data_IF_141818097914
#
_entry.id   IF_141818097914
#
_cell.length_a   1.000
_cell.length_b   1.000
_cell.length_c   1.000
_cell.angle_alpha   90.00
_cell.angle_beta   90.00
_cell.angle_gamma   90.00
#
_symmetry.space_group_name_H-M   'P 1'
#
loop_
_entity.id
_entity.type
_entity.pdbx_description
1 polymer ?
#
# COMPACT_ATOMS: atom_id res chain seq x y z
N UNK A 1 24.28 6.96 2.00
CA UNK A 1 23.15 6.58 1.38
C UNK A 1 22.95 5.95 -0.21
N UNK A 2 22.27 4.52 -0.49
CA UNK A 2 22.72 4.16 -1.41
C UNK A 2 22.69 5.33 -3.12
N UNK A 3 22.66 4.88 -3.99
CA UNK A 3 22.44 5.73 -4.90
C UNK A 3 21.41 5.47 -5.61
N UNK A 4 20.45 6.21 -5.57
CA UNK A 4 19.18 5.96 -6.28
C UNK A 4 19.12 6.31 -7.97
N UNK A 5 19.69 5.25 -8.87
CA UNK A 5 19.14 4.44 -9.96
C UNK A 5 17.76 4.73 -10.60
N UNK A 6 17.77 5.91 -11.27
CA UNK A 6 16.32 6.25 -11.67
C UNK A 6 15.81 5.71 -13.27
N UNK A 7 16.46 4.58 -13.48
CA UNK A 7 16.59 3.96 -14.92
C UNK A 7 15.40 4.48 -15.43
N UNK A 8 15.18 4.70 -16.96
CA UNK A 8 14.27 4.57 -17.58
C UNK A 8 12.74 4.80 -17.15
N UNK A 9 12.52 5.09 -16.20
CA UNK A 9 11.47 5.70 -15.76
C UNK A 9 10.66 7.29 -15.88
N UNK A 10 9.58 7.54 -16.53
CA UNK A 10 9.18 8.85 -16.78
C UNK A 10 8.31 9.46 -15.47
N UNK A 11 8.27 8.13 -14.29
CA UNK A 11 7.49 8.83 -13.18
C UNK A 11 8.09 8.44 -11.67
N UNK A 12 8.27 8.94 -10.70
CA UNK A 12 8.78 8.44 -9.28
C UNK A 12 7.34 8.60 -8.24
N UNK A 13 6.94 7.77 -7.74
CA UNK A 13 6.12 7.32 -6.58
C UNK A 13 7.11 7.65 -5.63
N UNK A 14 6.68 8.05 -4.02
CA UNK A 14 6.84 7.90 -3.13
C UNK A 14 5.82 8.47 -1.69
N UNK A 15 5.97 7.50 -1.35
CA UNK A 15 5.03 7.04 0.13
C UNK A 15 5.82 7.95 1.25
N UNK A 16 5.52 8.95 2.17
CA UNK A 16 6.16 8.80 2.98
C UNK A 16 5.10 8.36 4.37
N UNK A 17 5.18 7.53 5.16
CA UNK A 17 5.20 7.01 6.04
C UNK A 17 5.51 6.78 7.59
N UNK A 18 4.61 7.69 8.54
CA UNK A 18 5.36 7.96 9.90
C UNK A 18 5.21 6.47 10.45
N UNK A 19 6.79 6.93 11.19
CA UNK A 19 6.51 5.59 12.29
C UNK A 19 5.70 5.90 13.77
N UNK A 20 5.29 7.05 13.76
CA UNK A 20 4.63 7.93 14.68
C UNK A 20 3.21 8.02 14.44
N UNK A 21 2.55 7.93 13.63
CA UNK A 21 1.13 8.33 13.53
C UNK A 21 0.69 9.53 13.28
N UNK A 22 1.82 10.17 12.34
CA UNK A 22 1.37 11.76 11.90
C UNK A 22 1.50 11.96 10.38
N UNK A 23 0.24 11.38 10.06
CA UNK A 23 -0.16 11.26 8.60
C UNK A 23 0.09 12.84 8.01
N UNK A 24 -0.68 13.85 8.55
CA UNK A 24 -0.38 15.41 8.48
C UNK A 24 1.04 15.76 8.58
N UNK A 25 2.16 15.03 9.10
CA UNK A 25 3.49 15.29 8.90
C UNK A 25 4.13 14.82 7.73
N UNK A 26 3.74 13.61 7.49
CA UNK A 26 4.35 12.80 5.94
C UNK A 26 3.59 13.63 5.08
N UNK A 27 2.54 14.74 4.96
CA UNK A 27 1.66 14.76 4.39
C UNK A 27 2.35 16.11 3.90
N UNK A 28 2.63 17.57 5.09
CA UNK A 28 3.69 18.26 4.61
C UNK A 28 4.62 18.42 3.85
N UNK A 29 5.45 17.26 4.40
CA UNK A 29 7.07 16.88 3.79
C UNK A 29 6.80 16.81 2.54
N UNK A 30 5.38 15.99 1.43
CA UNK A 30 5.50 15.80 0.39
C UNK A 30 5.06 16.63 -0.52
N UNK A 31 4.16 17.69 0.32
CA UNK A 31 4.33 18.84 -0.54
C UNK A 31 4.98 19.79 -0.82
N UNK A 32 6.13 20.20 0.50
CA UNK A 32 6.94 20.98 0.52
C UNK A 32 8.18 20.61 -0.57
N UNK A 33 8.15 19.46 -0.69
CA UNK A 33 9.53 18.91 -1.93
C UNK A 33 8.89 18.56 -2.98
N UNK A 34 7.41 19.52 -3.23
CA UNK A 34 7.10 19.46 -4.72
C UNK A 34 6.34 18.14 -4.92
N UNK A 35 6.20 17.07 -4.34
CA UNK A 35 5.59 16.12 -4.82
C UNK A 35 3.82 16.14 -5.35
N UNK A 36 3.57 15.86 -6.64
CA UNK A 36 2.09 16.03 -6.84
C UNK A 36 1.42 14.95 -6.12
N UNK A 37 0.47 15.31 -5.98
CA UNK A 37 -1.06 14.21 -5.18
C UNK A 37 -2.08 13.93 -5.55
N UNK A 38 -2.37 12.88 -5.48
CA UNK A 38 -3.63 12.83 -5.83
C UNK A 38 -5.09 12.57 -4.84
N UNK A 39 -3.87 12.21 -3.72
CA UNK A 39 -4.40 12.29 -2.35
C UNK A 39 -3.53 11.35 -1.69
N UNK A 40 -4.27 12.10 -0.14
CA UNK A 40 -3.66 11.30 1.66
C UNK A 40 -1.65 11.74 1.71
N UNK A 41 -1.53 10.43 2.07
CA UNK A 41 0.24 10.22 2.64
C UNK A 41 0.66 9.51 1.13
N UNK A 42 0.31 9.77 0.30
CA UNK A 42 1.05 9.08 -0.75
C UNK A 42 0.94 10.61 -1.99
N UNK A 43 2.64 10.59 -2.94
CA UNK A 43 2.83 11.69 -3.60
C UNK A 43 3.62 11.03 -4.75
N UNK A 44 3.64 11.64 -5.69
CA UNK A 44 4.85 11.54 -7.34
C UNK A 44 4.70 12.62 -7.97
N UNK A 45 6.06 12.62 -8.43
CA UNK A 45 6.95 13.45 -9.08
C UNK A 45 6.20 12.84 -10.59
N UNK A 46 5.83 13.63 -11.41
CA UNK A 46 5.55 13.55 -12.85
C UNK A 46 6.63 13.78 -13.37
N UNK A 47 7.97 12.94 -14.29
CA UNK A 47 9.05 13.82 -14.70
C UNK A 47 8.18 13.88 -16.13
N UNK A 48 7.72 15.37 -16.44
CA UNK A 48 7.45 15.80 -17.40
C UNK A 48 9.15 16.26 -17.93
N UNK A 49 9.06 15.03 -18.59
CA UNK A 49 10.51 15.81 -20.09
C UNK A 49 11.49 14.98 -19.22
N UNK A 50 12.59 14.19 -20.21
CA UNK A 50 13.63 13.70 -20.07
C UNK A 50 14.91 14.20 -19.39
N UNK A 51 14.51 15.35 -19.50
CA UNK A 51 15.59 16.22 -18.60
C UNK A 51 15.27 17.58 -17.46
N UNK A 52 14.41 16.70 -16.57
CA UNK A 52 13.90 17.48 -15.02
C UNK A 52 15.54 16.82 -14.23
N UNK A 53 16.40 17.22 -13.95
CA UNK A 53 17.33 16.55 -13.59
C UNK A 53 17.68 17.22 -12.53
N UNK A 54 17.15 17.96 -11.57
CA UNK A 54 16.39 18.66 -10.11
C UNK A 54 15.74 17.06 -9.34
N UNK A 55 15.49 16.44 -10.26
CA UNK A 55 14.21 14.99 -9.28
C UNK A 55 15.84 14.36 -8.47
N UNK A 56 16.85 13.99 -8.82
CA UNK A 56 17.68 13.48 -7.75
C UNK A 56 17.92 14.58 -6.52
N UNK A 57 17.67 15.61 -6.77
CA UNK A 57 18.12 16.40 -5.92
C UNK A 57 17.56 16.60 -4.73
N UNK A 58 16.04 17.16 -5.45
CA UNK A 58 14.50 17.16 -5.01
C UNK A 58 13.91 15.75 -4.27
N UNK A 59 14.72 14.36 -4.58
CA UNK A 59 14.64 13.42 -3.74
C UNK A 59 15.40 13.19 -2.73
N UNK A 60 16.86 13.36 -2.88
CA UNK A 60 17.65 13.80 -1.56
C UNK A 60 17.14 14.70 -0.67
N UNK A 61 16.96 15.83 -0.97
CA UNK A 61 16.94 16.88 -0.08
C UNK A 61 15.32 16.73 0.91
N UNK A 62 14.30 15.45 0.27
CA UNK A 62 13.30 15.07 0.63
C UNK A 62 13.31 14.29 1.48
N UNK A 63 14.36 13.18 1.11
CA UNK A 63 15.30 12.27 1.97
C UNK A 63 15.99 12.44 3.62
N UNK A 64 16.19 13.22 2.91
CA UNK A 64 17.15 14.47 4.53
C UNK A 64 16.54 15.04 5.16
N UNK A 65 15.22 15.68 4.62
CA UNK A 65 13.88 15.72 6.15
C UNK A 65 13.53 14.67 6.62
N UNK A 66 12.86 13.93 5.57
CA UNK A 66 11.99 12.76 6.02
C UNK A 66 13.11 12.26 7.60
N UNK A 67 14.08 11.71 7.12
CA UNK A 67 15.05 11.70 8.62
C UNK A 67 14.81 12.05 9.19
N UNK A 68 15.30 13.67 8.97
CA UNK A 68 15.63 14.92 10.09
C UNK A 68 13.74 14.48 11.19
N UNK A 69 12.70 14.07 10.24
CA UNK A 69 11.23 14.12 10.86
C UNK A 69 11.72 12.95 11.50
N UNK A 70 12.01 11.87 11.04
CA UNK A 70 11.44 10.44 12.13
C UNK A 70 10.57 9.82 11.17
N UNK A 71 10.61 10.18 9.75
CA UNK A 71 9.36 9.78 8.67
C UNK A 71 10.15 8.85 8.20
N UNK A 72 9.37 7.66 8.03
CA UNK A 72 9.82 6.45 6.86
C UNK A 72 9.43 7.14 5.46
N UNK A 73 10.26 6.36 4.42
CA UNK A 73 9.85 6.66 3.26
C UNK A 73 10.01 5.56 2.60
N UNK A 74 9.16 4.96 1.53
CA UNK A 74 9.07 4.33 0.93
C UNK A 74 8.75 4.11 -0.84
N UNK A 75 9.68 3.91 -1.59
CA UNK A 75 10.00 4.40 -2.73
C UNK A 75 8.78 2.94 -3.64
N UNK A 76 8.20 3.56 -4.89
CA UNK A 76 7.44 3.10 -5.32
C UNK A 76 7.83 3.61 -6.91
N UNK A 77 8.12 2.66 -7.82
CA UNK A 77 8.16 3.00 -9.19
C UNK A 77 6.37 2.73 -9.83
N UNK A 78 6.09 4.22 -10.02
CA UNK A 78 4.72 3.87 -10.29
C UNK A 78 4.67 3.32 -11.96
N UNK A 79 4.71 2.23 -12.19
CA UNK A 79 4.95 1.30 -13.47
C UNK A 79 3.48 1.40 -14.37
N UNK A 80 2.35 2.30 -13.27
CA UNK A 80 1.01 2.12 -13.92
C UNK A 80 0.52 3.63 -14.64
N UNK A 81 1.67 4.67 -14.26
CA UNK A 81 1.17 6.06 -14.68
C UNK A 81 2.27 6.19 -15.61
N UNK A 82 3.15 5.78 -16.14
CA UNK A 82 4.20 5.89 -16.92
C UNK A 82 3.74 5.53 -18.70
N UNK A 83 2.19 5.07 -18.94
CA UNK A 83 1.17 5.12 -20.30
C UNK A 83 0.32 5.73 -20.13
N UNK A 84 -0.16 6.21 -18.60
CA UNK A 84 -1.14 7.16 -18.19
C UNK A 84 -0.99 8.86 -18.78
N UNK A 85 0.23 9.10 -18.88
CA UNK A 85 0.29 10.37 -19.02
C UNK A 85 0.90 10.83 -20.57
N UNK A 86 1.80 10.33 -20.96
CA UNK A 86 2.07 10.00 -22.61
C UNK A 86 1.53 10.42 -23.73
N UNK A 87 1.32 11.57 -24.43
CA UNK A 87 0.35 11.94 -25.83
C UNK A 87 -0.14 10.57 -26.93
N UNK A 88 1.14 9.12 -26.47
CA UNK A 88 0.88 8.73 -27.17
C UNK A 88 0.03 6.79 -27.14
N UNK A 89 -0.62 7.28 -25.93
CA UNK A 89 -1.47 6.06 -25.32
C UNK A 89 -3.06 6.67 -25.25
N UNK A 90 -3.58 6.39 -26.32
CA UNK A 90 -5.23 6.35 -26.21
C UNK A 90 -6.04 5.35 -25.99
N UNK A 91 -5.12 5.03 -24.66
CA UNK A 91 -5.35 3.44 -23.89
C UNK A 91 -6.06 4.44 -22.47
N UNK A 92 -7.47 3.68 -21.82
CA UNK A 92 -7.62 4.08 -20.44
C UNK A 92 -6.42 3.62 -19.34
N UNK A 93 -6.80 4.21 -17.94
CA UNK A 93 -5.44 3.49 -16.90
C UNK A 93 -6.17 2.43 -16.62
N UNK A 94 -7.55 1.53 -17.00
CA UNK A 94 -7.94 0.66 -16.92
C UNK A 94 -6.51 -0.58 -17.89
N UNK A 95 -6.65 0.05 -18.90
CA UNK A 95 -6.35 -1.12 -19.71
C UNK A 95 -4.75 -1.38 -19.75
N UNK A 96 -4.04 0.07 -18.96
CA UNK A 96 -2.83 0.15 -18.97
C UNK A 96 -1.87 -0.77 -17.08
N UNK A 97 -3.05 -0.80 -16.62
CA UNK A 97 -3.44 -0.98 -15.26
C UNK A 97 -3.28 -2.97 -15.58
N UNK A 98 -4.43 -3.40 -16.36
CA UNK A 98 -4.11 -4.82 -17.19
C UNK A 98 -3.08 -5.26 -17.56
N UNK A 99 -2.62 -4.44 -18.45
CA UNK A 99 -0.89 -4.68 -19.19
C UNK A 99 -0.33 -5.17 -18.33
N UNK A 100 -0.09 -4.03 -17.22
CA UNK A 100 0.86 -3.97 -16.28
C UNK A 100 0.65 -5.55 -15.62
N UNK A 101 -0.42 -5.87 -14.88
CA UNK A 101 -0.91 -6.83 -14.25
C UNK A 101 -0.63 -8.20 -14.56
N UNK A 102 -0.67 -8.29 -16.33
CA UNK A 102 -0.40 -9.36 -16.98
C UNK A 102 1.13 -9.71 -17.36
N UNK A 103 1.91 -8.58 -17.30
CA UNK A 103 3.35 -8.23 -17.33
C UNK A 103 3.73 -9.23 -15.70
N UNK A 104 3.63 -9.02 -14.70
CA UNK A 104 3.41 -9.21 -13.38
C UNK A 104 3.05 -10.68 -12.92
N UNK A 105 1.57 -10.76 -13.79
CA UNK A 105 1.71 -12.24 -13.44
C UNK A 105 2.29 -13.47 -14.36
N UNK A 106 2.83 -13.10 -15.22
CA UNK A 106 4.13 -13.73 -16.03
C UNK A 106 5.22 -14.27 -15.59
N UNK A 107 5.59 -13.05 -14.79
CA UNK A 107 6.61 -12.43 -13.71
C UNK A 107 7.09 -13.54 -12.26
N UNK A 108 5.71 -13.06 -11.83
CA UNK A 108 5.21 -13.73 -10.46
C UNK A 108 4.83 -15.36 -10.45
N UNK A 109 4.38 -16.18 -11.77
CA UNK A 109 4.45 -17.36 -12.38
C UNK A 109 6.34 -17.93 -12.36
N UNK A 110 6.78 -17.11 -12.99
CA UNK A 110 8.45 -17.69 -13.07
C UNK A 110 9.42 -17.35 -12.18
N UNK A 111 8.59 -16.77 -10.64
CA UNK A 111 8.95 -16.55 -9.37
C UNK A 111 8.45 -17.17 -8.60
N UNK A 112 7.50 -17.43 -8.64
CA UNK A 112 6.62 -18.23 -7.42
C UNK A 112 7.44 -19.89 -7.53
N UNK A 113 7.92 -20.56 -8.41
CA UNK A 113 8.90 -21.56 -8.65
C UNK A 113 10.12 -21.50 -7.89
N UNK A 114 10.42 -20.19 -7.49
CA UNK A 114 11.71 -19.61 -6.70
C UNK A 114 10.97 -19.95 -4.90
N UNK A 115 9.85 -19.11 -4.90
CA UNK A 115 9.36 -18.61 -3.15
C UNK A 115 8.66 -19.85 -2.33
N UNK A 116 8.02 -20.71 -3.09
CA UNK A 116 7.33 -21.97 -2.16
C UNK A 116 8.57 -22.69 -0.56
N UNK A 117 9.95 -21.91 -0.44
CA UNK A 117 10.90 -22.40 0.26
C UNK A 117 11.16 -21.49 1.46
N UNK A 118 10.31 -20.32 1.75
CA UNK A 118 10.95 -19.61 3.07
C UNK A 118 9.78 -18.69 3.62
N UNK A 119 9.40 -19.08 4.68
CA UNK A 119 8.57 -17.73 5.74
C UNK A 119 7.25 -18.40 5.90
N UNK A 120 6.55 -18.42 7.08
CA UNK A 120 5.39 -18.89 7.99
C UNK A 120 4.82 -18.58 7.07
N UNK A 121 3.69 -19.83 6.57
CA UNK A 121 2.68 -19.36 5.56
C UNK A 121 1.58 -18.25 6.19
N UNK A 122 0.96 -17.60 4.83
CA UNK A 122 -0.06 -16.85 5.70
C UNK A 122 -1.42 -17.30 5.97
N UNK A 123 -1.70 -18.11 6.37
CA UNK A 123 -2.48 -18.36 6.63
C UNK A 123 -2.20 -18.69 8.17
N UNK A 124 -1.18 -19.48 8.19
CA UNK A 124 -0.92 -19.80 10.18
C UNK A 124 -0.49 -17.98 10.50
N UNK A 125 -0.26 -17.67 9.96
CA UNK A 125 -0.06 -15.88 10.20
C UNK A 125 -1.49 -15.22 10.59
N UNK A 126 -2.17 -15.53 9.82
CA UNK A 126 -3.38 -14.66 9.47
C UNK A 126 -4.33 -15.46 11.21
N UNK A 127 -4.30 -16.78 11.21
CA UNK A 127 -4.73 -17.58 12.26
C UNK A 127 -3.67 -17.24 13.78
N UNK A 128 -2.76 -17.12 13.33
CA UNK A 128 -2.37 -16.43 14.94
C UNK A 128 -2.26 -15.02 14.94
N UNK A 129 -2.85 -13.94 13.98
CA UNK A 129 -3.77 -12.63 14.22
C UNK A 129 -4.86 -12.60 14.92
N UNK A 130 -5.62 -13.51 14.49
CA UNK A 130 -6.83 -13.66 15.12
C UNK A 130 -7.27 -14.38 16.25
N UNK A 131 -6.25 -15.04 17.13
CA UNK A 131 -6.05 -15.51 18.38
C UNK A 131 -5.64 -14.61 19.64
N UNK A 132 -4.91 -13.46 18.81
CA UNK A 132 -4.35 -12.48 19.75
C UNK A 132 -4.93 -10.60 19.68
N UNK A 133 -5.54 -10.49 18.19
CA UNK A 133 -6.30 -9.41 18.22
C UNK A 133 -7.28 -8.94 19.42
N UNK A 134 -7.68 -7.72 20.05
CA UNK A 134 -8.68 -7.87 21.03
C UNK A 134 -9.96 -7.86 20.12
N UNK A 135 -11.18 -8.70 20.62
CA UNK A 135 -12.06 -9.24 20.41
C UNK A 135 -11.73 -10.35 19.53
N UNK A 136 -13.29 -11.02 19.31
CA UNK A 136 -13.00 -12.16 17.98
C UNK A 136 -13.13 -12.12 16.35
N UNK A 137 -12.08 -12.56 16.36
CA UNK A 137 -11.64 -12.13 14.45
C UNK A 137 -11.73 -13.44 14.31
N UNK A 138 -11.97 -14.04 13.32
CA UNK A 138 -11.80 -14.84 12.25
C UNK A 138 -11.26 -14.55 11.25
N UNK A 139 -10.43 -15.33 10.94
CA UNK A 139 -9.80 -15.18 8.83
C UNK A 139 -10.26 -16.18 7.76
N UNK A 140 -10.39 -15.52 6.38
CA UNK A 140 -10.37 -16.51 5.38
C UNK A 140 -9.32 -15.84 4.42
N UNK A 141 -8.97 -16.78 3.74
CA UNK A 141 -8.04 -17.12 2.52
C UNK A 141 -8.64 -16.33 1.32
N UNK A 142 -8.29 -15.12 1.07
CA UNK A 142 -9.00 -15.09 -0.44
C UNK A 142 -7.45 -14.91 -1.21
N UNK A 143 -8.10 -16.07 -2.58
CA UNK A 143 -7.38 -16.38 -3.94
C UNK A 143 -7.43 -15.23 -4.67
N UNK A 144 -6.52 -14.36 -4.76
CA UNK A 144 -6.88 -13.56 -6.59
C UNK A 144 -5.84 -14.51 -7.59
N UNK A 145 -6.25 -15.70 -7.97
CA UNK A 145 -6.25 -16.08 -8.99
C UNK A 145 -6.11 -15.41 -10.86
N UNK A 146 -6.93 -14.59 -10.66
CA UNK A 146 -7.33 -13.27 -12.08
C UNK A 146 -6.95 -12.28 -11.73
N UNK A 147 -6.40 -11.82 -12.67
CA UNK A 147 -6.15 -10.42 -13.12
C UNK A 147 -6.89 -9.46 -12.06
N UNK A 148 -8.47 -9.79 -12.76
CA UNK A 148 -9.23 -8.72 -12.42
C UNK A 148 -9.95 -9.21 -11.29
N UNK A 149 -10.53 -10.31 -10.57
CA UNK A 149 -10.76 -10.08 -9.08
C UNK A 149 -9.35 -9.03 -8.35
N UNK A 150 -8.50 -9.12 -8.39
CA UNK A 150 -7.45 -8.10 -7.73
C UNK A 150 -8.45 -6.83 -7.73
N UNK A 151 -8.12 -6.37 -9.12
CA UNK A 151 -9.23 -4.76 -9.46
C UNK A 151 -10.21 -4.46 -8.27
N UNK A 152 -11.21 -5.73 -8.74
CA UNK A 152 -12.17 -5.42 -8.05
C UNK A 152 -12.33 -5.44 -6.78
N UNK A 153 -11.29 -6.33 -5.92
CA UNK A 153 -10.94 -6.06 -4.54
C UNK A 153 -10.51 -4.51 -4.39
N UNK A 154 -9.62 -3.93 -5.05
CA UNK A 154 -9.06 -2.78 -5.20
C UNK A 154 -9.93 -1.64 -4.31
N UNK A 155 -11.44 -1.49 -4.90
CA UNK A 155 -12.30 -0.34 -4.34
C UNK A 155 -12.31 -0.42 -3.07
N UNK A 156 -12.34 -1.99 -2.77
CA UNK A 156 -12.49 -2.24 -1.19
C UNK A 156 -11.48 -1.68 -0.23
N UNK A 157 -10.56 -1.37 -0.49
CA UNK A 157 -9.68 -1.27 0.13
C UNK A 157 -9.89 0.52 0.76
N UNK A 158 -9.50 0.42 2.20
CA UNK A 158 -9.74 1.86 2.68
C UNK A 158 -8.20 2.47 2.95
N UNK A 159 -7.48 2.52 2.03
CA UNK A 159 -6.27 2.54 2.28
C UNK A 159 -5.79 3.63 0.74
N UNK A 160 -4.76 4.42 0.56
CA UNK A 160 -4.59 5.19 -0.33
C UNK A 160 -3.22 5.51 -0.01
N UNK A 161 -2.43 4.72 0.35
CA UNK A 161 -0.96 5.10 0.61
C UNK A 161 -0.17 2.86 0.57
N UNK A 162 0.45 2.44 1.59
CA UNK A 162 1.11 1.53 1.21
C UNK A 162 0.70 0.17 0.54
N UNK A 163 -0.62 0.15 1.13
CA UNK A 163 -1.66 -1.16 0.91
C UNK A 163 -1.91 -1.12 -0.76
N UNK A 164 -2.66 0.40 -1.04
CA UNK A 164 -3.27 0.63 -2.10
C UNK A 164 -1.81 0.48 -3.39
N UNK A 165 -0.83 1.21 -2.91
CA UNK A 165 0.06 0.97 -3.82
C UNK A 165 0.88 0.07 -4.04
N UNK A 166 0.84 -1.10 -3.12
CA UNK A 166 1.59 -2.54 -3.22
C UNK A 166 0.56 -3.51 -4.14
N UNK A 167 -1.50 -2.79 -3.81
CA UNK A 167 -2.12 -3.77 -4.70
C UNK A 167 -1.68 -3.38 -6.09
N UNK A 168 -1.22 -2.24 -6.20
CA UNK A 168 -1.57 -1.75 -7.87
C UNK A 168 -0.45 -2.05 -8.37
N UNK A 169 0.67 -2.07 -8.06
CA UNK A 169 1.67 -2.13 -8.96
C UNK A 169 2.28 -3.74 -8.87
N UNK A 170 2.05 -4.16 -7.62
CA UNK A 170 2.84 -5.98 -7.82
C UNK A 170 1.39 -7.01 -7.99
N UNK A 171 1.59 -8.17 -8.57
CA UNK A 171 0.45 -8.94 -8.29
C UNK A 171 0.53 -9.83 -7.13
N UNK A 172 -0.75 -9.23 -6.21
CA UNK A 172 -1.16 -9.89 -5.04
C UNK A 172 -1.65 -11.82 -5.06
N UNK A 173 -1.12 -12.46 -5.25
CA UNK A 173 -1.85 -14.07 -5.62
C UNK A 173 -3.28 -14.35 -4.38
N UNK A 174 -2.80 -13.76 -3.24
CA UNK A 174 -3.44 -14.49 -1.97
C UNK A 174 -2.99 -13.32 -0.90
N UNK A 175 -4.35 -12.97 -0.34
CA UNK A 175 -4.79 -11.90 1.06
C UNK A 175 -5.26 -12.77 2.11
N UNK A 176 -4.96 -12.46 3.06
CA UNK A 176 -6.16 -13.35 4.83
C UNK A 176 -6.98 -11.69 5.06
N UNK A 177 -8.31 -12.06 4.54
CA UNK A 177 -9.35 -11.05 5.51
C UNK A 177 -9.21 -11.45 6.65
N UNK A 178 -9.13 -10.83 7.50
CA UNK A 178 -9.73 -10.82 8.95
C UNK A 178 -10.66 -10.33 9.44
N UNK A 179 -11.90 -10.75 9.41
CA UNK A 179 -13.33 -10.12 10.15
C UNK A 179 -13.42 -10.14 11.79
N UNK A 180 -13.29 -9.07 12.11
CA UNK A 180 -13.20 -9.16 13.49
C UNK A 180 -14.81 -8.42 13.98
N UNK A 181 -14.62 -7.61 15.65
CA UNK A 181 -15.82 -7.38 15.91
C UNK A 181 -16.27 -5.91 15.38
N UNK A 182 -17.72 -5.96 15.27
CA UNK A 182 -18.09 -4.87 14.32
C UNK A 182 -18.12 -4.40 13.06
N UNK A 183 -17.88 -5.78 12.47
CA UNK A 183 -17.93 -6.12 10.90
C UNK A 183 -16.88 -4.99 10.63
N UNK A 184 -15.70 -4.92 11.41
CA UNK A 184 -14.30 -4.67 10.57
C UNK A 184 -13.66 -5.27 10.16
N UNK A 185 -12.60 -5.03 8.97
CA UNK A 185 -12.18 -6.08 8.34
C UNK A 185 -10.74 -5.64 8.14
N UNK A 186 -9.84 -6.44 8.60
CA UNK A 186 -8.56 -6.60 8.31
C UNK A 186 -7.96 -6.97 6.74
N UNK A 187 -7.30 -6.32 5.62
CA UNK A 187 -6.52 -6.83 4.57
C UNK A 187 -4.91 -7.42 4.78
N UNK A 188 -4.39 -8.41 5.20
CA UNK A 188 -2.92 -9.08 5.11
C UNK A 188 -2.63 -9.63 3.67
N UNK A 189 -1.75 -8.88 3.38
CA UNK A 189 -0.86 -9.78 2.15
C UNK A 189 0.73 -9.31 2.41
N UNK A 190 0.99 -10.58 2.03
CA UNK A 190 3.02 -10.38 2.16
C UNK A 190 3.10 -8.77 1.31
N UNK A 191 4.42 -8.23 2.22
CA UNK A 191 4.72 -7.28 1.51
C UNK A 191 5.88 -7.04 0.32
N UNK A 192 5.23 -6.91 -0.94
CA UNK A 192 6.51 -7.05 -2.12
C UNK A 192 7.38 -6.34 -1.86
N UNK A 193 8.57 -7.08 -2.08
CA UNK A 193 10.24 -6.93 -2.44
C UNK A 193 10.85 -6.74 -0.64
N UNK A 194 9.87 -7.07 0.36
CA UNK A 194 10.40 -7.01 1.68
C UNK A 194 9.59 -8.54 2.49
N UNK A 195 11.03 -9.64 1.99
CA UNK A 195 10.97 -10.85 2.90
C UNK A 195 10.52 -10.39 4.86
N UNK A 196 9.61 -11.61 5.08
CA UNK A 196 9.64 -11.66 6.51
C UNK A 196 8.76 -10.53 7.11
N UNK A 197 8.25 -10.22 6.28
CA UNK A 197 7.34 -8.81 6.15
C UNK A 197 5.63 -8.62 5.79
N UNK A 198 4.75 -8.44 6.39
CA UNK A 198 3.40 -8.41 6.08
C UNK A 198 2.92 -6.87 5.79
N UNK A 199 1.70 -6.36 4.86
CA UNK A 199 1.25 -5.07 4.97
C UNK A 199 -0.24 -5.76 5.40
N UNK A 200 -0.69 -4.72 6.39
CA UNK A 200 -1.86 -4.57 7.15
C UNK A 200 -2.74 -3.55 7.06
N UNK A 201 -4.21 -3.72 6.19
CA UNK A 201 -4.69 -2.33 6.44
C UNK A 201 -6.06 -3.09 6.54
N UNK A 202 -6.68 -1.66 6.52
CA UNK A 202 -8.44 -1.90 6.58
C UNK A 202 -9.02 -1.67 5.23
N UNK A 203 -10.29 -2.76 5.46
CA UNK A 203 -11.39 -2.71 4.58
C UNK A 203 -12.22 -1.55 4.43
N UNK A 204 -13.02 -1.57 2.99
CA UNK A 204 -14.07 -0.53 3.26
C UNK A 204 -15.25 -1.15 4.27
N UNK A 205 -16.09 -0.55 4.82
CA UNK A 205 -17.14 -0.71 5.47
C UNK A 205 -18.89 -1.25 4.80
N UNK A 206 -18.57 -2.53 5.21
CA UNK A 206 -20.04 -3.38 4.69
C UNK A 206 -21.45 -2.07 4.77
N UNK A 207 -21.74 -1.81 3.42
CA UNK A 207 -23.29 -0.87 3.57
C UNK A 207 -23.05 0.64 3.91
N UNK A 208 -21.87 1.29 3.92
CA UNK A 208 -21.28 2.84 3.83
C UNK A 208 -21.00 3.25 2.31
N UNK A 209 -21.26 3.78 1.57
CA UNK A 209 -20.85 4.29 -0.18
C UNK A 209 -20.44 5.80 0.81
N UNK A 210 -18.60 5.58 0.56
CA UNK A 210 -17.77 6.47 0.76
C UNK A 210 -16.59 6.12 -0.21
N UNK A 211 -16.20 7.13 -0.47
CA UNK A 211 -14.61 7.46 -1.34
C UNK A 211 -14.03 6.84 -0.68
N UNK A 212 -13.24 5.81 -0.21
CA UNK A 212 -12.41 4.93 0.52
C UNK A 212 -11.02 5.06 0.40
N UNK A 213 -10.82 5.42 -1.46
CA UNK A 213 -9.42 5.61 -1.62
C UNK A 213 -9.15 7.47 -1.63
N UNK A 214 -10.34 7.91 -1.70
CA UNK A 214 -10.35 9.25 -1.81
C UNK A 214 -10.35 10.05 -0.18
N UNK A 215 -10.32 8.93 1.07
CA UNK A 215 -10.30 9.56 2.34
C UNK A 215 -9.10 10.64 2.96
N UNK A 216 -8.81 11.31 3.06
CA UNK A 216 -7.55 12.02 3.66
C UNK A 216 -7.70 11.62 5.18
N UNK A 217 -8.56 10.67 5.84
CA UNK A 217 -8.85 10.14 7.16
C UNK A 217 -8.53 8.69 7.04
N UNK A 218 -8.14 8.10 5.57
CA UNK A 218 -7.64 6.60 5.63
C UNK A 218 -7.30 6.03 6.86
N UNK A 219 -7.36 4.75 7.48
CA UNK A 219 -6.72 4.49 8.71
C UNK A 219 -5.29 4.29 8.71
N UNK A 220 -4.88 4.04 6.88
CA UNK A 220 -3.52 3.46 6.31
C UNK A 220 -2.77 2.36 6.95
N UNK A 221 -2.61 1.43 5.75
CA UNK A 221 -2.03 0.16 5.86
C UNK A 221 -0.78 0.46 6.92
N UNK A 222 -0.01 -0.53 7.53
CA UNK A 222 0.84 -1.04 8.07
C UNK A 222 1.85 -1.75 7.96
N UNK A 223 3.46 -1.66 7.81
CA UNK A 223 4.13 -3.29 7.55
C UNK A 223 4.65 -3.41 8.92
N UNK A 224 4.37 -4.88 8.75
CA UNK A 224 4.60 -5.44 10.01
C UNK A 224 5.38 -6.86 9.83
N UNK A 225 6.33 -7.29 11.28
CA UNK A 225 7.05 -8.78 10.99
C UNK A 225 5.89 -9.63 10.47
N UNK A 226 6.30 -10.21 9.66
CA UNK A 226 5.62 -11.84 9.69
C UNK A 226 5.63 -12.36 10.76
N UNK A 227 5.71 -12.16 12.06
CA UNK A 227 5.23 -13.16 13.19
C UNK A 227 4.78 -12.25 13.94
N UNK A 228 3.13 -13.55 14.49
CA UNK A 228 2.18 -13.19 14.71
C UNK A 228 1.43 -12.93 15.67
N UNK A 229 2.67 -12.44 17.28
CA UNK A 229 2.87 -11.93 18.25
C UNK A 229 3.33 -10.64 17.88
N UNK A 230 4.52 -9.95 17.65
CA UNK A 230 4.88 -9.29 16.93
C UNK A 230 3.76 -8.09 16.12
N UNK A 231 3.28 -9.11 15.33
CA UNK A 231 2.20 -8.30 14.43
C UNK A 231 0.86 -7.71 14.81
N UNK A 232 0.57 -8.77 15.58
CA UNK A 232 -1.19 -8.74 16.52
C UNK A 232 -1.09 -7.49 17.60
N UNK A 233 0.66 -7.17 18.23
CA UNK A 233 0.90 -6.34 19.05
C UNK A 233 0.62 -4.49 18.27
N UNK A 234 1.82 -4.85 17.06
CA UNK A 234 1.56 -3.56 15.84
C UNK A 234 0.16 -3.29 15.91
N UNK A 235 -0.48 -4.22 15.22
CA UNK A 235 -2.11 -3.93 15.03
C UNK A 235 -2.96 -3.13 15.00
N UNK A 236 -2.86 -4.10 17.12
CA UNK A 236 -3.78 -3.16 18.14
C UNK A 236 -3.27 -2.40 18.51
N UNK A 237 -2.59 -1.80 18.86
CA UNK A 237 -1.69 -0.69 19.51
C UNK A 237 -1.78 0.99 17.72
N UNK A 238 -1.69 0.56 17.03
CA UNK A 238 -1.73 1.60 15.63
C UNK A 238 -2.26 1.44 14.87
N UNK A 239 -2.69 0.23 14.29
CA UNK A 239 -4.32 0.27 13.01
C UNK A 239 -5.40 0.11 13.67
N UNK A 240 -5.50 -0.74 14.38
CA UNK A 240 -6.85 -0.80 15.15
C UNK A 240 -8.00 0.66 15.78
N UNK A 241 -7.31 1.46 16.19
CA UNK A 241 -7.36 2.27 17.12
C UNK A 241 -8.01 3.76 15.76
N UNK A 242 -7.11 4.06 14.83
CA UNK A 242 -7.21 4.79 13.59
C UNK A 242 -8.96 3.87 13.03
N UNK A 243 -8.47 2.51 12.81
CA UNK A 243 -9.30 2.00 11.98
C UNK A 243 -11.15 2.14 12.87
N UNK A 244 -11.02 1.80 13.74
CA UNK A 244 -12.54 2.24 14.42
C UNK A 244 -12.91 4.01 14.71
N UNK A 245 -11.73 4.62 15.03
CA UNK A 245 -12.14 6.03 15.08
C UNK A 245 -12.85 6.47 13.59
N UNK A 246 -12.03 5.99 12.39
CA UNK A 246 -12.01 6.31 10.66
C UNK A 246 -13.63 5.57 10.75
N UNK A 247 -14.11 4.50 11.38
CA UNK A 247 -15.44 4.12 11.32
C UNK A 247 -16.55 5.04 12.14
N UNK A 248 -16.04 5.26 13.21
CA UNK A 248 -17.20 5.97 14.11
C UNK A 248 -17.77 6.83 13.33
N UNK A 249 -16.25 7.79 12.50
CA UNK A 249 -16.49 9.23 12.09
C UNK A 249 -17.57 9.11 10.95
N UNK A 250 -17.72 7.61 10.21
CA UNK A 250 -18.24 7.25 8.60
C UNK A 250 -19.72 6.76 8.83
N UNK A 251 -19.91 6.21 10.13
CA UNK A 251 -21.14 5.57 11.20
C UNK A 251 -22.08 6.56 11.44
N UNK A 252 -21.51 7.75 12.12
CA UNK A 252 -21.88 8.73 12.81
C UNK A 252 -21.29 10.28 12.01
N UNK A 253 -21.87 10.98 10.61
CA UNK A 253 -21.25 11.70 10.42
C UNK A 253 -21.69 13.34 10.90
#
# INVERSE_FOLDING_TARGET
>A
MPAISLGDHDQIGVIALTSNDAPAAAHTLLTDHGFWRPRGVFGSILIQDRYDHDVPARLTRFLADADRQGIGVEYHLPRIFADAGAPAAGKRVEDLWRDNQQREYRRSQREAVRIATSGSDLESLAHGLCHRLPGEWVSCITDFADPDSQLDFFDDLWDNASLASAWMQFRVPRAAILTGPNRLELVVIDRPLHRGQVLVGARSLHGITHDYFGDDNAPHAIAVPAEAVRAAHTVSRRLLPRYRQAARRLRNP
#
